data_IF_837232502754
#
_entry.id   IF_837232502754
#
_cell.length_a   1.000
_cell.length_b   1.000
_cell.length_c   1.000
_cell.angle_alpha   90.00
_cell.angle_beta   90.00
_cell.angle_gamma   90.00
#
_symmetry.space_group_name_H-M   'P 1'
#
loop_
_entity.id
_entity.type
_entity.pdbx_description
1 polymer ?
#
# COMPACT_ATOMS: atom_id res chain seq x y z
N UNK A 1 7.43 8.08 -1.53
CA UNK A 1 7.97 6.86 -1.32
C UNK A 1 9.42 7.11 -2.50
N UNK A 2 10.35 7.04 -1.55
CA UNK A 2 11.52 7.70 -2.71
C UNK A 2 12.35 6.02 -3.30
N UNK A 3 12.08 5.07 -2.50
CA UNK A 3 12.17 3.90 -2.56
C UNK A 3 11.88 3.80 -3.89
N UNK A 4 10.96 3.55 -4.57
CA UNK A 4 10.47 3.30 -5.94
C UNK A 4 10.73 4.21 -7.01
N UNK A 5 11.86 4.79 -6.55
CA UNK A 5 12.29 5.86 -7.68
C UNK A 5 14.16 4.71 -7.19
N UNK A 6 14.09 4.28 -7.40
CA UNK A 6 15.65 3.28 -7.05
C UNK A 6 16.29 4.49 -5.89
N UNK A 7 16.30 5.57 -5.04
CA UNK A 7 16.81 5.83 -4.18
C UNK A 7 17.45 5.49 -3.05
N UNK A 8 17.96 3.95 -2.99
CA UNK A 8 18.36 3.36 -1.63
C UNK A 8 18.98 3.57 -1.00
N UNK A 9 19.64 4.44 -1.19
CA UNK A 9 20.58 5.82 -0.23
C UNK A 9 20.43 6.79 0.57
N UNK A 10 19.04 7.33 0.42
CA UNK A 10 17.91 8.09 0.32
C UNK A 10 16.96 7.75 1.15
N UNK A 11 17.02 6.63 1.82
CA UNK A 11 15.23 6.21 2.53
C UNK A 11 15.72 5.78 3.92
N UNK A 12 15.37 6.59 5.18
CA UNK A 12 15.98 6.36 6.24
C UNK A 12 14.76 4.97 6.52
N UNK A 13 13.70 4.19 5.73
CA UNK A 13 12.65 3.57 6.42
C UNK A 13 13.22 2.29 6.66
N UNK A 14 13.23 2.13 8.05
CA UNK A 14 13.68 0.63 9.32
C UNK A 14 12.51 0.17 9.12
N UNK A 15 11.85 -1.18 8.70
CA UNK A 15 11.14 -2.00 9.09
C UNK A 15 10.85 -2.39 10.40
N UNK A 16 10.12 -2.50 11.25
CA UNK A 16 9.94 -2.68 12.72
C UNK A 16 9.21 -4.37 12.60
N UNK A 17 9.38 -4.74 11.35
CA UNK A 17 9.10 -6.30 11.63
C UNK A 17 9.65 -7.17 10.20
N UNK A 18 9.76 -8.32 9.78
CA UNK A 18 10.20 -9.05 8.34
C UNK A 18 9.37 -8.43 7.04
N UNK A 19 8.36 -7.08 7.47
CA UNK A 19 8.15 -7.08 6.09
C UNK A 19 9.49 -5.95 5.15
N UNK A 20 9.48 -5.90 4.30
CA UNK A 20 10.55 -5.84 3.03
C UNK A 20 9.77 -4.82 2.13
N UNK A 21 10.00 -3.77 2.26
CA UNK A 21 9.44 -2.20 1.37
C UNK A 21 9.84 -2.70 0.05
N UNK A 22 11.19 -3.26 0.46
CA UNK A 22 11.72 -3.18 -1.24
C UNK A 22 10.88 -3.84 -2.37
N UNK A 23 10.04 -5.02 -2.23
CA UNK A 23 9.32 -5.92 -2.57
C UNK A 23 7.85 -5.16 -3.19
N UNK A 24 7.11 -4.13 -2.25
CA UNK A 24 6.00 -3.37 -2.53
C UNK A 24 6.59 -2.24 -3.32
N UNK A 25 7.76 -2.14 -3.12
CA UNK A 25 8.10 -0.43 -3.71
C UNK A 25 7.95 -0.29 -5.57
N UNK A 26 8.32 -1.80 -6.69
CA UNK A 26 8.51 -1.70 -7.28
C UNK A 26 6.66 -1.64 -7.74
N UNK A 27 5.78 -1.78 -7.32
CA UNK A 27 4.37 -2.31 -7.89
C UNK A 27 3.74 -0.98 -7.45
N UNK A 28 4.46 0.40 -6.94
CA UNK A 28 3.74 1.40 -6.10
C UNK A 28 4.54 2.68 -7.54
N UNK A 29 3.34 3.26 -7.87
CA UNK A 29 3.47 4.25 -8.98
C UNK A 29 2.52 5.66 -9.10
N UNK A 30 3.06 6.46 -9.85
CA UNK A 30 2.41 8.08 -9.75
C UNK A 30 0.78 7.56 -10.18
N UNK A 31 0.21 6.47 -10.66
CA UNK A 31 -0.67 6.36 -11.39
C UNK A 31 -1.96 5.62 -10.06
N UNK A 32 -1.04 4.87 -9.12
CA UNK A 32 -1.51 3.65 -8.48
C UNK A 32 -1.67 4.13 -6.87
N UNK A 33 -0.60 5.13 -6.64
CA UNK A 33 0.05 5.32 -5.09
C UNK A 33 -1.49 6.63 -4.50
N UNK A 34 -2.02 7.43 -4.99
CA UNK A 34 -3.45 7.91 -4.39
C UNK A 34 -4.08 7.11 -3.92
N UNK A 35 -4.49 6.14 -4.88
CA UNK A 35 -5.85 4.97 -4.59
C UNK A 35 -5.84 3.88 -3.64
N UNK A 36 -4.17 3.91 -3.48
CA UNK A 36 -3.51 2.84 -2.73
C UNK A 36 -4.26 3.19 -1.37
N UNK A 37 -3.58 4.92 -1.10
CA UNK A 37 -3.47 5.37 0.54
C UNK A 37 -5.04 5.68 0.05
N UNK A 38 -5.77 6.34 -0.47
CA UNK A 38 -7.27 6.10 0.02
C UNK A 38 -7.85 4.74 0.62
N UNK A 39 -7.02 3.76 -0.36
CA UNK A 39 -7.56 2.46 0.05
C UNK A 39 -7.26 2.35 1.69
N UNK A 40 -6.15 2.31 2.27
CA UNK A 40 -5.73 2.27 3.22
C UNK A 40 -6.26 2.87 4.27
N UNK A 41 -6.74 3.96 4.26
CA UNK A 41 -7.53 5.58 4.73
C UNK A 41 -8.54 5.36 4.92
N UNK A 42 -9.54 4.80 3.98
CA UNK A 42 -10.89 4.41 4.10
C UNK A 42 -11.13 2.75 4.84
N UNK A 43 -10.28 2.04 5.09
CA UNK A 43 -10.09 0.88 5.43
C UNK A 43 -9.71 0.95 7.01
N UNK A 44 -8.62 1.60 7.24
CA UNK A 44 -8.13 2.24 8.56
C UNK A 44 -9.51 2.98 9.43
N UNK A 45 -10.07 3.79 8.44
CA UNK A 45 -11.94 4.42 9.26
C UNK A 45 -12.67 3.48 9.46
N UNK A 46 -13.29 2.63 8.53
CA UNK A 46 -14.11 1.39 8.69
C UNK A 46 -14.02 0.91 9.84
N UNK A 47 -12.66 0.48 10.19
CA UNK A 47 -11.60 -0.62 11.66
C UNK A 47 -12.51 0.49 12.34
N UNK A 48 -11.67 1.87 12.24
CA UNK A 48 -11.81 2.55 13.55
C UNK A 48 -13.08 2.68 14.16
N UNK A 49 -14.11 3.12 12.89
CA UNK A 49 -15.99 2.88 13.25
C UNK A 49 -16.57 1.55 13.84
N UNK A 50 -15.61 0.26 14.16
CA UNK A 50 -15.96 -0.90 14.22
C UNK A 50 -16.40 -1.56 13.77
N UNK A 51 -16.36 -1.50 12.48
CA UNK A 51 -16.72 -2.51 11.68
C UNK A 51 -16.18 -3.76 11.46
N UNK A 52 -16.40 -4.59 10.97
CA UNK A 52 -15.92 -6.33 10.93
C UNK A 52 -14.65 -5.93 10.19
N UNK A 53 -13.59 -6.37 10.59
CA UNK A 53 -12.17 -6.30 10.29
C UNK A 53 -12.24 -7.23 9.39
N UNK A 54 -12.65 -8.33 9.28
CA UNK A 54 -12.17 -9.79 8.29
C UNK A 54 -12.75 -9.23 6.94
N UNK A 55 -14.48 -9.00 6.91
CA UNK A 55 -14.92 -8.34 6.08
C UNK A 55 -14.09 -7.49 5.46
N UNK A 56 -13.51 -6.19 5.77
CA UNK A 56 -12.96 -4.78 5.50
C UNK A 56 -11.36 -4.84 5.00
N UNK A 57 -10.80 -6.51 5.70
CA UNK A 57 -9.44 -6.62 4.99
C UNK A 57 -9.76 -7.41 3.94
N UNK A 58 -10.89 -8.47 3.61
CA UNK A 58 -10.99 -9.25 2.62
C UNK A 58 -11.66 -8.60 1.56
N UNK A 59 -12.03 -7.12 1.84
CA UNK A 59 -12.10 -6.02 0.26
C UNK A 59 -11.01 -5.27 0.20
N UNK A 60 -10.25 -5.03 1.12
CA UNK A 60 -9.12 -4.08 1.05
C UNK A 60 -8.21 -5.14 -0.12
N UNK A 61 -7.67 -6.62 0.28
CA UNK A 61 -6.59 -7.55 -0.05
C UNK A 61 -7.50 -7.34 -1.53
N UNK A 62 -8.93 -7.86 -2.04
CA UNK A 62 -9.27 -7.44 -3.19
C UNK A 62 -8.81 -6.42 -4.18
N UNK A 63 -9.45 -5.19 -3.95
CA UNK A 63 -8.95 -3.94 -4.56
C UNK A 63 -6.93 -4.02 -4.48
N UNK A 64 -6.64 -3.90 -3.26
CA UNK A 64 -4.94 -4.04 -3.45
C UNK A 64 -4.35 -4.64 -4.22
N UNK A 65 -4.92 -6.28 -4.47
CA UNK A 65 -4.27 -6.86 -5.50
C UNK A 65 -4.62 -6.43 -6.79
N UNK A 66 -5.77 -5.54 -6.97
CA UNK A 66 -5.83 -4.80 -8.71
C UNK A 66 -5.20 -3.34 -8.70
N UNK A 67 -5.19 -2.87 -7.86
CA UNK A 67 -3.97 -1.44 -8.03
C UNK A 67 -3.00 -1.53 -7.93
N UNK A 68 -2.19 -2.78 -7.71
CA UNK A 68 -0.64 -3.48 -7.47
C UNK A 68 -0.51 -3.44 -8.92
N UNK A 69 -0.97 -4.46 -9.30
CA UNK A 69 -1.00 -5.28 -11.00
C UNK A 69 -1.73 -3.98 -11.90
N UNK A 70 -1.90 -2.92 -11.71
CA UNK A 70 -2.29 -1.68 -12.69
C UNK A 70 -0.59 -0.92 -13.25
N UNK A 71 -1.12 -1.45 -14.82
CA UNK A 71 0.59 -0.89 -15.77
C UNK A 71 0.38 0.77 -15.27
N UNK A 72 1.72 1.01 -14.73
CA UNK A 72 2.50 2.48 -15.21
C UNK A 72 2.88 2.87 -16.99
N UNK A 73 1.95 3.36 -17.62
CA UNK A 73 2.02 3.47 -18.71
C UNK A 73 3.02 5.13 -18.84
#
# INVERSE_FOLDING_TARGET
MLVSYKSQNLTSFISSSDFKIEKLSPFIHSQNLIEIIDLIEDSYYSISRNVNSKIVFTSFAIKMTKLINRSED
#
